data_IF_991960864159
#
_entry.id   IF_991960864159
#
_cell.length_a   1.000
_cell.length_b   1.000
_cell.length_c   1.000
_cell.angle_alpha   90.00
_cell.angle_beta   90.00
_cell.angle_gamma   90.00
#
_symmetry.space_group_name_H-M   'P 1'
#
loop_
_entity.id
_entity.type
_entity.pdbx_description
1 polymer ?
#
# COMPACT_ATOMS: atom_id res chain seq x y z
N UNK A 1 -8.89 4.26 2.81
CA UNK A 1 -9.28 5.14 1.65
C UNK A 1 -8.60 5.31 0.16
N UNK A 2 -6.94 5.79 0.72
CA UNK A 2 -5.99 5.63 -0.20
C UNK A 2 -6.38 4.51 -1.62
N UNK A 3 -6.37 3.40 -1.51
CA UNK A 3 -6.61 1.94 -2.27
C UNK A 3 -7.87 2.16 -2.70
N UNK A 4 -9.00 2.76 -2.39
CA UNK A 4 -10.52 2.50 -2.78
C UNK A 4 -10.46 3.83 -3.25
N UNK A 5 -9.62 5.16 -3.45
CA UNK A 5 -9.95 5.89 -4.54
C UNK A 5 -9.21 6.13 -5.85
N UNK A 6 -7.87 5.04 -5.38
CA UNK A 6 -6.72 4.29 -6.71
C UNK A 6 -8.20 3.54 -7.31
N UNK A 7 -8.31 2.59 -7.02
CA UNK A 7 -8.99 1.44 -7.42
C UNK A 7 -10.09 2.18 -8.37
N UNK A 8 -11.00 2.80 -7.92
CA UNK A 8 -12.34 3.45 -8.39
C UNK A 8 -11.32 4.36 -9.23
N UNK A 9 -10.67 5.30 -9.87
CA UNK A 9 -9.76 5.84 -10.83
C UNK A 9 -9.52 5.22 -11.89
N UNK A 10 -8.40 3.83 -11.63
CA UNK A 10 -7.93 3.16 -12.23
C UNK A 10 -9.01 2.27 -13.38
N UNK A 11 -10.09 1.90 -12.83
CA UNK A 11 -11.04 0.89 -12.86
C UNK A 11 -12.55 1.43 -13.18
N UNK A 12 -12.26 2.98 -13.29
CA UNK A 12 -13.59 3.78 -14.24
C UNK A 12 -14.79 3.65 -13.35
N UNK A 13 -14.79 3.99 -11.85
CA UNK A 13 -15.58 4.12 -10.78
C UNK A 13 -16.12 2.63 -9.90
N UNK A 14 -15.07 1.61 -10.84
CA UNK A 14 -15.66 -0.14 -9.46
C UNK A 14 -14.61 0.33 -8.65
N UNK A 15 -14.57 -0.25 -7.55
CA UNK A 15 -13.94 -0.65 -6.06
C UNK A 15 -13.91 -1.72 -6.40
N UNK A 16 -12.76 -2.64 -6.53
CA UNK A 16 -12.69 -3.85 -5.87
C UNK A 16 -11.95 -4.34 -3.97
N UNK A 17 -12.75 -4.55 -3.44
CA UNK A 17 -13.18 -5.29 -1.94
C UNK A 17 -11.59 -5.48 -1.79
N UNK A 18 -11.33 -6.50 -2.41
CA UNK A 18 -9.77 -7.18 -2.38
C UNK A 18 -8.90 -6.35 -2.40
N UNK A 19 -8.90 -5.13 -3.19
CA UNK A 19 -7.38 -4.26 -3.33
C UNK A 19 -8.18 -3.26 -2.64
N UNK A 20 -9.06 -2.72 -2.04
CA UNK A 20 -9.32 -2.18 -0.97
C UNK A 20 -8.68 -2.49 0.27
N UNK A 21 -9.13 -3.79 0.96
CA UNK A 21 -9.09 -4.63 2.07
C UNK A 21 -6.78 -5.02 2.08
N UNK A 22 -6.56 -5.09 0.85
CA UNK A 22 -5.02 -6.02 0.61
C UNK A 22 -4.45 -4.22 1.00
N UNK A 23 -4.70 -3.54 0.53
CA UNK A 23 -4.39 -1.85 0.30
C UNK A 23 -4.61 -1.04 1.80
N UNK A 24 -5.64 -1.57 3.00
CA UNK A 24 -5.71 -1.23 4.10
C UNK A 24 -4.41 -2.02 4.66
N UNK A 25 -3.98 -3.33 4.40
CA UNK A 25 -2.82 -3.85 4.81
C UNK A 25 -1.99 -3.80 4.72
N UNK A 26 -1.37 -3.31 3.41
CA UNK A 26 -0.26 -2.54 2.71
C UNK A 26 0.27 -1.00 3.76
N UNK A 27 -0.64 -0.11 3.67
CA UNK A 27 -1.23 1.07 4.35
C UNK A 27 -0.51 0.66 6.05
N UNK A 28 -0.47 -0.23 6.86
CA UNK A 28 -0.23 -0.60 8.26
C UNK A 28 1.28 -1.18 7.97
N UNK A 29 1.28 -1.83 7.04
CA UNK A 29 2.82 -2.51 6.86
C UNK A 29 3.34 -1.17 7.04
N UNK A 30 3.48 -0.81 5.95
CA UNK A 30 3.87 0.83 5.38
C UNK A 30 4.45 1.99 6.60
N UNK A 31 4.03 1.44 7.85
CA UNK A 31 3.65 1.99 8.93
C UNK A 31 4.71 1.67 10.26
N UNK A 32 4.93 0.49 9.70
CA UNK A 32 5.36 -0.57 11.01
C UNK A 32 6.95 -0.42 11.27
N UNK A 33 8.09 -0.10 10.09
CA UNK A 33 9.15 -0.23 10.39
C UNK A 33 9.43 1.37 11.40
N UNK A 34 8.76 1.99 11.08
CA UNK A 34 9.04 3.07 12.48
C UNK A 34 7.82 4.09 13.06
N UNK A 35 7.02 3.37 13.49
CA UNK A 35 5.61 3.91 14.13
C UNK A 35 5.42 5.35 14.55
N UNK A 36 6.51 5.60 15.34
CA UNK A 36 7.06 6.68 16.39
C UNK A 36 7.42 8.19 15.67
N UNK A 37 8.57 8.06 14.40
CA UNK A 37 8.95 9.29 14.15
C UNK A 37 7.80 10.23 13.38
N UNK A 38 7.05 9.43 12.54
CA UNK A 38 6.11 10.95 11.51
C UNK A 38 5.13 11.18 12.70
N UNK A 39 4.53 12.60 12.14
CA UNK A 39 3.61 12.99 12.61
C UNK A 39 2.54 12.40 12.45
N UNK A 40 1.04 12.80 12.24
CA UNK A 40 -0.07 12.15 12.06
C UNK A 40 -0.59 12.17 10.72
N UNK A 41 -0.49 13.98 10.14
CA UNK A 41 -0.15 13.55 8.87
C UNK A 41 0.58 13.07 7.69
N UNK A 42 1.99 13.04 8.51
CA UNK A 42 2.89 12.05 8.00
C UNK A 42 2.40 10.27 7.97
N UNK A 43 2.38 10.33 8.66
CA UNK A 43 1.50 8.51 9.42
C UNK A 43 0.25 8.29 7.99
N UNK A 44 -0.55 9.32 7.83
CA UNK A 44 -1.55 8.99 7.08
C UNK A 44 -0.78 8.94 5.54
N UNK A 45 0.19 9.89 5.22
CA UNK A 45 0.50 9.69 3.90
C UNK A 45 1.03 8.59 3.88
N UNK A 46 1.83 8.37 4.65
CA UNK A 46 2.96 6.92 4.01
C UNK A 46 2.20 5.97 4.26
N UNK A 47 1.33 5.91 5.30
CA UNK A 47 -0.27 4.85 4.39
C UNK A 47 -0.80 4.28 3.45
N UNK A 48 -1.09 6.19 3.06
CA UNK A 48 -1.98 6.30 2.32
C UNK A 48 -1.12 5.72 0.78
N UNK A 49 0.37 6.04 0.53
CA UNK A 49 0.96 5.39 -0.54
C UNK A 49 1.41 4.13 -0.39
N UNK A 50 1.11 3.36 0.75
CA UNK A 50 1.23 1.54 1.00
C UNK A 50 0.18 1.03 -0.17
N UNK A 51 -1.28 1.88 0.32
CA UNK A 51 -2.73 1.46 -0.29
C UNK A 51 -2.55 1.77 -1.55
N UNK A 52 -1.59 2.78 -2.32
CA UNK A 52 -1.63 3.07 -3.74
C UNK A 52 -0.89 2.07 -4.00
N UNK A 53 0.35 1.62 -3.63
CA UNK A 53 1.23 0.19 -4.14
C UNK A 53 0.39 -0.90 -4.59
N UNK A 54 -0.34 -1.17 -3.21
CA UNK A 54 -0.87 -2.54 -3.02
C UNK A 54 -1.98 -2.47 -4.70
N UNK A 55 -2.38 -1.25 -5.05
CA UNK A 55 -3.15 -1.24 -6.35
C UNK A 55 -2.76 -0.92 -7.85
N UNK A 56 -0.99 -0.98 -7.25
CA UNK A 56 -0.52 -1.23 -8.58
C UNK A 56 0.02 -2.44 -9.20
N UNK A 57 0.39 -3.23 -8.09
CA UNK A 57 1.72 -4.20 -8.04
C UNK A 57 0.58 -5.70 -7.78
N UNK A 58 -0.47 -5.68 -7.59
CA UNK A 58 -1.06 -7.13 -7.53
C UNK A 58 -1.37 -6.92 -9.19
N UNK A 59 -1.84 -5.95 -10.43
CA UNK A 59 -1.66 -6.43 -11.86
C UNK A 59 -0.53 -6.36 -12.05
N UNK A 60 0.46 -6.18 -11.80
CA UNK A 60 1.24 -5.85 -12.25
C UNK A 60 2.11 -7.31 -12.32
N UNK A 61 2.26 -8.02 -10.82
CA UNK A 61 2.12 -9.71 -10.39
C UNK A 61 1.60 -10.20 -11.64
N UNK A 62 -0.17 -9.95 -11.63
CA UNK A 62 -0.92 -10.56 -12.83
C UNK A 62 0.20 -10.83 -14.23
N UNK A 63 0.09 -9.68 -14.94
CA UNK A 63 0.78 -9.05 -15.95
C UNK A 63 2.29 -10.35 -15.99
N UNK A 64 3.29 -10.30 -15.17
CA UNK A 64 4.48 -11.17 -15.01
C UNK A 64 3.83 -12.74 -14.79
N UNK A 65 3.14 -13.20 -14.95
CA UNK A 65 2.47 -14.52 -14.47
C UNK A 65 3.05 -14.83 -12.98
N UNK A 66 3.13 -14.11 -12.37
CA UNK A 66 3.30 -14.65 -10.77
C UNK A 66 1.54 -14.75 -9.89
N UNK A 67 1.35 -15.52 -9.45
CA UNK A 67 0.33 -16.18 -8.86
C UNK A 67 0.68 -15.61 -7.44
N UNK A 68 -0.30 -14.59 -6.92
CA UNK A 68 -0.06 -14.13 -5.56
C UNK A 68 -1.52 -14.47 -4.82
N UNK A 69 -1.69 -15.24 -4.48
CA UNK A 69 -2.87 -16.18 -3.91
C UNK A 69 -3.95 -15.13 -3.03
N UNK A 70 -3.04 -14.52 -2.32
CA UNK A 70 -3.81 -13.78 -1.42
C UNK A 70 -3.38 -11.90 -1.51
N UNK A 71 -2.23 -11.52 -2.42
CA UNK A 71 -1.95 -10.13 -2.57
C UNK A 71 -0.64 -10.46 -1.47
N UNK A 72 -0.39 -11.44 -0.98
CA UNK A 72 0.79 -10.81 0.21
C UNK A 72 2.32 -10.21 -0.13
N UNK A 73 2.32 -10.33 -1.80
CA UNK A 73 4.15 -9.20 -1.95
C UNK A 73 3.73 -8.33 -2.00
N UNK A 74 2.61 -7.41 -2.68
CA UNK A 74 1.99 -6.14 -2.26
C UNK A 74 1.95 -5.70 -1.14
N UNK A 75 1.41 -6.52 -0.37
CA UNK A 75 0.90 -5.93 0.87
C UNK A 75 1.97 -6.10 2.10
N UNK A 76 2.53 -6.67 2.04
CA UNK A 76 4.15 -7.35 2.68
C UNK A 76 5.42 -6.75 2.30
N UNK A 77 5.91 -7.41 1.25
CA UNK A 77 7.02 -7.36 0.76
C UNK A 77 7.36 -5.22 0.36
N UNK A 78 6.64 -5.45 -0.72
CA UNK A 78 6.39 -4.17 -1.68
C UNK A 78 5.98 -2.77 -0.40
N UNK A 79 5.37 -2.79 0.31
CA UNK A 79 4.47 -2.19 1.06
C UNK A 79 5.98 -2.39 2.47
N UNK A 80 6.43 -3.17 2.65
CA UNK A 80 7.56 -3.23 3.60
C UNK A 80 8.85 -2.65 3.34
N UNK A 81 9.38 -2.64 1.84
CA UNK A 81 9.69 -2.31 1.81
C UNK A 81 10.36 -0.63 1.63
N UNK A 82 9.00 0.06 1.14
CA UNK A 82 8.79 1.42 1.17
C UNK A 82 8.62 1.67 2.45
N UNK A 83 8.31 1.10 3.58
CA UNK A 83 7.89 1.65 4.97
C UNK A 83 9.60 1.98 5.46
N UNK A 84 10.17 0.74 4.80
CA UNK A 84 11.74 0.84 5.80
C UNK A 84 12.06 2.31 4.73
N UNK A 85 12.31 2.22 3.64
CA UNK A 85 13.17 3.47 2.92
C UNK A 85 12.87 4.90 3.36
N UNK A 86 11.31 4.77 3.44
CA UNK A 86 10.91 7.00 3.92
C UNK A 86 11.52 6.59 5.33
N UNK A 87 11.42 5.93 6.27
CA UNK A 87 12.30 6.18 7.98
C UNK A 87 13.32 7.28 8.03
N UNK A 88 14.16 7.28 7.26
CA UNK A 88 15.62 8.56 7.42
C UNK A 88 14.23 9.55 7.48
N UNK A 89 13.40 9.95 6.78
CA UNK A 89 12.63 11.06 5.94
C UNK A 89 11.04 11.60 6.71
N UNK A 90 11.02 10.70 7.89
CA UNK A 90 9.77 10.33 8.38
C UNK A 90 9.68 10.99 9.72
N UNK A 91 10.83 11.58 10.46
CA UNK A 91 11.21 12.53 11.47
C UNK A 91 10.48 14.09 11.58
N UNK A 92 9.16 14.13 12.09
CA UNK A 92 8.61 14.96 11.54
C UNK A 92 7.81 15.31 12.77
#
# INVERSE_FOLDING_TARGET
MAAMFTTAILYKGKVDATMVFNGAIGGLVSITAEPLAPSMLASVLIGGVGGVLVVIFVPLLDKLKIDDVVGAIPAHLVCGIWGTMIVPFSYT
#
